data_IF_458974620923
#
_entry.id   IF_458974620923
#
_cell.length_a   1.000
_cell.length_b   1.000
_cell.length_c   1.000
_cell.angle_alpha   90.00
_cell.angle_beta   90.00
_cell.angle_gamma   90.00
#
_symmetry.space_group_name_H-M   'P 1'
#
loop_
_entity.id
_entity.type
_entity.pdbx_description
1 polymer ?
#
# COMPACT_ATOMS: atom_id res chain seq x y z
N UNK A 1 0.28 25.01 33.22
CA UNK A 1 1.64 25.38 32.48
C UNK A 1 1.63 23.56 31.68
N UNK A 2 0.97 23.28 30.13
CA UNK A 2 0.69 22.10 29.89
C UNK A 2 1.83 22.08 29.03
N UNK A 3 3.06 21.15 29.00
CA UNK A 3 4.45 21.35 27.90
C UNK A 3 3.58 20.59 26.32
N UNK A 4 3.33 21.83 25.37
CA UNK A 4 3.62 21.70 24.06
C UNK A 4 4.62 20.45 23.81
N UNK A 5 4.09 19.33 23.67
CA UNK A 5 5.32 18.44 22.94
C UNK A 5 5.14 18.71 21.53
N UNK A 6 6.35 19.73 21.39
CA UNK A 6 6.87 20.46 20.30
C UNK A 6 7.12 18.67 19.07
N UNK A 7 6.21 18.09 18.81
CA UNK A 7 6.64 17.08 17.65
C UNK A 7 7.56 18.10 16.54
N UNK A 8 8.93 17.29 16.39
CA UNK A 8 9.63 17.48 15.51
C UNK A 8 9.43 17.60 14.36
N UNK A 9 9.25 18.57 13.39
CA UNK A 9 9.03 18.16 11.90
C UNK A 9 9.78 17.43 11.46
N UNK A 10 8.84 16.40 10.56
CA UNK A 10 9.70 15.60 10.28
C UNK A 10 10.66 15.96 9.15
N UNK A 11 12.27 15.36 9.29
CA UNK A 11 13.05 15.66 8.81
C UNK A 11 12.92 14.68 7.47
N UNK A 12 12.42 15.12 6.26
CA UNK A 12 12.23 13.98 4.74
C UNK A 12 14.14 14.40 4.60
N UNK A 13 14.56 13.40 5.18
CA UNK A 13 15.85 12.86 4.88
C UNK A 13 15.33 12.15 3.31
N UNK A 14 15.91 12.55 2.54
CA UNK A 14 15.45 11.70 1.08
C UNK A 14 16.73 10.52 0.68
N UNK A 15 16.36 9.57 1.00
CA UNK A 15 17.23 8.57 0.39
C UNK A 15 18.40 8.49 -0.51
N UNK A 16 19.45 8.54 -0.67
CA UNK A 16 20.62 8.67 -1.76
C UNK A 16 19.96 7.65 -2.39
N UNK A 17 20.59 7.99 -4.33
CA UNK A 17 20.14 6.99 -4.99
C UNK A 17 20.71 5.65 -5.03
N UNK A 18 22.18 5.79 -4.91
CA UNK A 18 23.03 4.77 -5.22
C UNK A 18 22.76 3.69 -3.89
N UNK A 19 22.11 4.47 -2.40
CA UNK A 19 21.50 3.10 -1.56
C UNK A 19 20.61 2.60 -1.70
N UNK A 20 19.43 2.99 -2.56
CA UNK A 20 18.51 2.48 -3.34
C UNK A 20 18.65 1.44 -4.26
N UNK A 21 19.58 1.80 -4.77
CA UNK A 21 20.06 0.34 -5.69
C UNK A 21 20.77 -0.71 -5.31
N UNK A 22 21.22 0.06 -4.63
CA UNK A 22 22.15 -1.14 -3.67
C UNK A 22 21.50 -1.77 -2.62
N UNK A 23 20.43 -1.54 -1.71
CA UNK A 23 19.30 -1.70 -0.91
C UNK A 23 18.82 -2.90 -1.50
N UNK A 24 18.14 -3.27 -2.45
CA UNK A 24 17.47 -3.55 -3.56
C UNK A 24 18.19 -4.56 -4.38
N UNK A 25 19.11 -4.36 -4.48
CA UNK A 25 19.88 -5.39 -5.86
C UNK A 25 19.77 -4.74 -7.27
N UNK A 26 19.15 -3.92 -7.86
CA UNK A 26 18.74 -3.21 -8.48
C UNK A 26 19.64 -3.33 -9.93
N UNK A 27 20.38 -4.49 -10.41
CA UNK A 27 21.39 -4.84 -11.22
C UNK A 27 21.15 -3.77 -12.34
N UNK A 28 20.34 -3.85 -13.15
CA UNK A 28 20.08 -3.32 -14.04
C UNK A 28 20.73 -1.49 -13.81
N UNK A 29 20.65 -1.26 -12.85
CA UNK A 29 20.77 0.46 -12.62
C UNK A 29 22.33 0.30 -12.14
N UNK A 30 23.10 -0.78 -11.89
CA UNK A 30 24.68 -0.88 -12.00
C UNK A 30 25.50 -0.42 -13.18
N UNK A 31 24.40 -0.50 -14.65
CA UNK A 31 25.51 -0.69 -15.49
C UNK A 31 25.12 1.24 -15.79
N UNK A 32 26.32 1.72 -16.35
CA UNK A 32 26.41 2.98 -17.14
C UNK A 32 25.06 3.59 -17.91
N UNK A 33 24.07 4.23 -17.13
CA UNK A 33 23.19 4.43 -17.81
C UNK A 33 23.56 6.03 -18.58
N UNK A 34 23.90 5.95 -19.93
CA UNK A 34 24.43 6.98 -21.19
C UNK A 34 22.83 7.59 -21.66
N UNK A 35 23.02 8.60 -22.10
CA UNK A 35 21.52 8.92 -22.75
C UNK A 35 21.24 7.76 -24.10
N UNK A 36 20.31 7.51 -24.27
CA UNK A 36 19.72 6.68 -25.91
C UNK A 36 19.98 7.55 -26.87
N UNK A 37 20.96 7.04 -28.10
CA UNK A 37 20.60 7.86 -28.97
C UNK A 37 19.87 6.74 -30.35
N UNK A 38 18.54 7.60 -30.87
CA UNK A 38 18.30 6.61 -32.67
C UNK A 38 19.24 6.70 -33.35
N UNK A 39 18.94 6.09 -34.91
CA UNK A 39 19.42 5.84 -35.86
C UNK A 39 19.85 6.59 -36.43
N UNK A 40 19.61 8.11 -36.32
CA UNK A 40 20.21 9.19 -36.91
C UNK A 40 20.94 10.33 -35.70
N UNK A 41 20.96 9.52 -34.64
CA UNK A 41 22.25 10.11 -33.37
C UNK A 41 21.44 11.36 -32.75
N UNK A 42 19.88 11.63 -32.58
CA UNK A 42 19.22 12.44 -31.96
C UNK A 42 18.82 11.54 -30.72
N UNK A 43 18.56 12.53 -29.65
CA UNK A 43 17.90 11.67 -28.15
C UNK A 43 17.14 10.99 -27.93
N UNK A 44 16.64 9.92 -28.21
CA UNK A 44 15.44 9.05 -28.13
C UNK A 44 14.60 9.76 -26.66
N UNK A 45 13.60 10.45 -26.63
CA UNK A 45 12.74 10.63 -25.92
C UNK A 45 11.87 9.64 -25.49
N UNK A 46 11.21 9.74 -23.98
CA UNK A 46 10.28 9.02 -23.60
C UNK A 46 8.70 9.51 -23.77
N UNK A 47 7.45 8.85 -23.92
CA UNK A 47 6.65 9.23 -23.87
C UNK A 47 6.02 10.62 -23.21
N UNK A 48 6.78 11.04 -22.54
CA UNK A 48 6.52 11.98 -21.51
C UNK A 48 7.03 13.41 -22.47
N UNK A 49 8.31 13.28 -23.22
CA UNK A 49 9.23 14.21 -23.76
C UNK A 49 10.35 14.44 -22.79
N UNK A 50 10.86 13.60 -22.03
CA UNK A 50 12.02 13.78 -21.15
C UNK A 50 12.69 12.83 -22.00
N UNK A 51 14.25 13.09 -21.79
CA UNK A 51 15.32 12.23 -22.80
C UNK A 51 15.37 10.57 -22.32
N UNK A 52 15.51 9.92 -22.64
CA UNK A 52 15.26 8.39 -22.32
C UNK A 52 17.01 8.10 -21.92
N UNK A 53 16.98 7.95 -20.14
CA UNK A 53 18.46 6.86 -19.94
C UNK A 53 18.38 5.79 -20.15
N UNK A 54 19.85 5.32 -20.67
CA UNK A 54 19.92 3.95 -20.94
C UNK A 54 19.05 3.24 -22.11
N UNK A 55 18.38 1.91 -21.74
CA UNK A 55 17.50 1.47 -22.55
C UNK A 55 15.83 1.59 -21.86
N UNK A 56 14.66 1.56 -22.35
CA UNK A 56 13.30 1.71 -21.87
C UNK A 56 13.37 0.66 -20.56
N UNK A 57 14.06 -0.31 -19.95
CA UNK A 57 14.19 -1.15 -19.09
C UNK A 57 15.01 -0.29 -17.82
N UNK A 58 16.52 0.12 -18.37
CA UNK A 58 16.94 0.77 -17.63
C UNK A 58 16.07 2.38 -17.49
N UNK A 59 15.97 2.77 -18.00
CA UNK A 59 14.73 4.29 -17.76
C UNK A 59 13.74 4.20 -16.99
N UNK A 60 13.12 3.33 -17.05
CA UNK A 60 11.68 2.69 -16.35
C UNK A 60 12.11 2.66 -14.77
N UNK A 61 12.88 1.97 -14.40
CA UNK A 61 13.49 0.96 -13.12
C UNK A 61 14.07 2.62 -12.59
N UNK A 62 15.02 3.14 -13.17
CA UNK A 62 15.66 4.63 -12.82
C UNK A 62 14.25 5.53 -12.09
N UNK A 63 13.44 5.68 -13.38
CA UNK A 63 12.04 6.83 -12.99
C UNK A 63 11.42 5.88 -11.46
N UNK A 64 11.16 4.90 -11.89
CA UNK A 64 10.80 4.31 -10.46
C UNK A 64 11.32 4.82 -9.53
N UNK A 65 13.11 4.73 -9.13
CA UNK A 65 13.68 4.98 -7.99
C UNK A 65 13.97 6.34 -7.61
N UNK A 66 13.62 7.07 -8.60
CA UNK A 66 13.51 8.33 -8.11
C UNK A 66 12.01 8.96 -7.73
N UNK A 67 11.16 8.44 -8.43
CA UNK A 67 9.39 8.65 -7.66
C UNK A 67 9.49 7.68 -5.88
N UNK A 68 10.18 6.95 -5.93
CA UNK A 68 10.39 6.50 -4.74
C UNK A 68 11.20 7.01 -3.66
N UNK A 69 12.13 7.61 -4.02
CA UNK A 69 12.98 8.36 -2.94
C UNK A 69 12.20 9.65 -2.85
N UNK A 70 11.82 10.44 -3.48
CA UNK A 70 11.11 11.49 -3.23
C UNK A 70 9.65 11.23 -2.23
N UNK A 71 8.89 9.92 -2.41
CA UNK A 71 8.04 9.86 -1.99
C UNK A 71 8.21 8.67 -0.31
N UNK A 72 9.55 8.25 -0.48
CA UNK A 72 9.36 7.29 0.83
C UNK A 72 9.48 7.82 2.10
N UNK A 73 9.62 9.29 2.52
CA UNK A 73 9.33 9.15 3.79
C UNK A 73 8.13 10.13 4.55
N UNK A 74 6.87 9.74 3.01
CA UNK A 74 5.82 10.19 3.12
C UNK A 74 5.07 8.56 3.39
N UNK A 75 5.72 7.52 2.42
CA UNK A 75 5.05 6.45 2.38
C UNK A 75 5.40 5.64 4.23
N UNK A 76 6.86 5.69 4.53
CA UNK A 76 7.10 5.58 5.87
C UNK A 76 6.19 6.23 7.02
N UNK A 77 5.94 7.30 6.70
CA UNK A 77 4.69 8.47 7.52
C UNK A 77 3.26 7.44 8.21
N UNK A 78 2.46 7.30 6.32
CA UNK A 78 1.37 6.84 6.15
C UNK A 78 0.83 5.11 6.75
N UNK A 79 2.75 4.53 6.95
CA UNK A 79 2.83 3.12 7.33
C UNK A 79 2.76 2.88 8.43
N UNK A 80 3.93 4.16 9.49
CA UNK A 80 3.58 4.01 10.65
C UNK A 80 2.61 4.71 11.53
N UNK A 81 1.83 5.46 11.08
CA UNK A 81 0.85 6.22 11.62
C UNK A 81 -0.67 4.88 11.41
N UNK A 82 -0.76 4.08 10.35
CA UNK A 82 -1.88 3.14 10.06
C UNK A 82 -1.39 1.93 11.26
N UNK A 83 -0.01 1.36 11.68
CA UNK A 83 -0.09 0.29 12.53
C UNK A 83 -0.14 0.84 13.89
N UNK A 84 0.49 2.70 14.35
CA UNK A 84 -0.21 3.05 15.71
C UNK A 84 -1.55 2.89 15.70
N UNK A 85 -2.04 3.33 14.61
CA UNK A 85 -4.12 3.46 14.64
C UNK A 85 -4.42 2.19 14.69
N UNK A 86 -3.80 0.94 14.18
CA UNK A 86 -4.27 -0.31 14.52
C UNK A 86 -3.82 -0.85 15.82
N UNK A 87 -2.97 -0.57 16.45
CA UNK A 87 -2.51 -0.65 18.45
C UNK A 87 -3.20 0.26 18.60
N UNK A 88 -3.78 2.05 18.51
CA UNK A 88 -4.69 2.07 19.31
C UNK A 88 -5.99 1.72 19.46
N UNK A 89 -6.21 0.90 18.42
CA UNK A 89 -7.81 0.28 18.03
C UNK A 89 -7.55 -1.32 18.86
N UNK A 90 -6.40 -1.57 18.99
CA UNK A 90 -6.98 -2.67 19.83
C UNK A 90 -6.70 -2.09 21.81
N UNK A 91 -6.19 -1.25 22.27
CA UNK A 91 -5.99 -0.41 23.32
C UNK A 91 -8.04 -0.13 23.54
N UNK A 92 -8.10 0.20 22.75
CA UNK A 92 -9.85 0.92 22.72
C UNK A 92 -11.17 -0.34 22.81
N UNK A 93 -10.83 -1.51 22.07
CA UNK A 93 -11.30 -2.74 22.60
C UNK A 93 -11.13 -2.90 23.77
N UNK A 94 -10.02 -3.31 24.39
CA UNK A 94 -10.23 -3.56 26.09
C UNK A 94 -10.67 -2.49 26.96
N UNK A 95 -10.88 -1.14 26.48
CA UNK A 95 -11.79 0.10 26.90
C UNK A 95 -13.08 -0.01 26.77
N UNK A 96 -13.41 -0.46 25.63
CA UNK A 96 -14.92 -0.75 25.63
C UNK A 96 -15.87 -2.13 26.41
N UNK A 97 -14.39 -3.09 26.50
CA UNK A 97 -14.78 -3.85 27.40
C UNK A 97 -15.18 -3.66 28.38
N UNK A 98 -13.86 -3.17 29.40
CA UNK A 98 -14.24 -2.26 30.60
C UNK A 98 -15.50 -1.46 30.91
N UNK A 99 -15.40 -0.62 29.93
CA UNK A 99 -17.07 -0.07 30.09
C UNK A 99 -18.54 -0.91 30.19
N UNK A 100 -18.07 -1.61 29.05
CA UNK A 100 -19.32 -2.76 29.34
C UNK A 100 -19.21 -3.79 30.76
N UNK A 101 -18.33 -4.13 31.02
CA UNK A 101 -18.17 -4.21 32.61
C UNK A 101 -18.55 -3.89 33.92
N UNK A 102 -18.17 -2.45 33.49
CA UNK A 102 -18.82 -1.52 34.23
C UNK A 102 -20.56 -1.35 34.51
N UNK A 103 -21.10 -1.35 33.24
CA UNK A 103 -22.21 -1.27 33.07
C UNK A 103 -22.97 -2.58 33.32
N UNK A 104 -22.51 -3.75 33.67
CA UNK A 104 -23.20 -4.56 33.73
C UNK A 104 -23.48 -5.52 35.12
N UNK A 105 -21.87 -4.74 35.82
CA UNK A 105 -22.12 -4.80 37.36
C UNK A 105 -23.21 -3.73 37.97
N UNK A 106 -23.77 -2.45 36.75
CA UNK A 106 -24.29 -1.27 37.84
C UNK A 106 -25.91 -2.72 37.97
N UNK A 107 -26.16 -3.21 36.58
CA UNK A 107 -27.14 -3.88 36.15
C UNK A 107 -27.54 -5.11 37.16
N UNK A 108 -26.41 -6.04 37.99
CA UNK A 108 -26.33 -6.92 38.54
C UNK A 108 -26.49 -6.43 40.03
N UNK A 109 -26.18 -5.54 40.01
CA UNK A 109 -26.65 -4.44 41.57
C UNK A 109 -27.73 -4.38 41.92
N UNK A 110 -28.88 -4.18 40.68
CA UNK A 110 -30.19 -4.26 40.86
C UNK A 110 -30.61 -2.72 40.68
N UNK A 111 -29.45 -1.71 40.13
CA UNK A 111 -29.78 -0.23 40.07
C UNK A 111 -29.98 0.17 38.91
N UNK A 112 -30.87 -0.45 38.33
CA UNK A 112 -31.73 0.19 36.78
C UNK A 112 -31.17 0.40 35.63
N UNK A 113 -31.65 0.95 34.62
CA UNK A 113 -30.59 0.96 33.19
C UNK A 113 -29.71 2.03 33.49
N UNK A 114 -28.44 1.71 32.53
CA UNK A 114 -27.08 2.56 33.20
C UNK A 114 -27.64 3.88 32.55
N UNK A 115 -26.67 4.65 33.78
CA UNK A 115 -26.53 6.43 33.68
C UNK A 115 -26.71 6.99 32.51
N UNK A 116 -27.22 8.29 32.04
CA UNK A 116 -25.97 8.55 31.00
C UNK A 116 -24.55 9.23 31.01
N UNK A 117 -23.86 9.19 31.91
CA UNK A 117 -22.45 8.99 31.91
C UNK A 117 -22.02 7.78 31.78
N UNK A 118 -23.26 6.59 31.63
CA UNK A 118 -22.75 5.75 31.05
C UNK A 118 -22.40 5.51 29.42
N UNK A 119 -23.70 6.26 29.09
CA UNK A 119 -23.74 6.62 27.32
C UNK A 119 -22.82 7.37 26.84
N UNK A 120 -22.43 8.60 27.74
CA UNK A 120 -21.10 9.10 27.19
C UNK A 120 -19.77 8.31 27.39
N UNK A 121 -19.66 7.60 28.06
CA UNK A 121 -18.41 7.14 28.10
C UNK A 121 -18.48 5.54 27.24
N UNK A 122 -19.52 4.94 26.89
CA UNK A 122 -19.83 4.40 25.23
C UNK A 122 -19.17 5.16 24.06
N UNK A 123 -20.17 6.26 23.80
CA UNK A 123 -19.88 7.02 22.90
C UNK A 123 -18.92 6.91 22.44
N UNK A 124 -18.15 7.74 23.31
CA UNK A 124 -16.51 8.29 23.54
C UNK A 124 -15.41 7.13 22.81
N UNK A 125 -15.42 5.92 23.36
CA UNK A 125 -14.68 5.12 22.91
C UNK A 125 -15.09 4.35 21.79
N UNK A 126 -16.39 4.77 21.42
CA UNK A 126 -17.20 3.96 20.11
C UNK A 126 -16.40 5.02 19.12
N UNK A 127 -16.12 6.31 19.30
CA UNK A 127 -16.35 7.22 18.14
C UNK A 127 -14.94 7.18 18.01
N UNK A 128 -13.67 7.07 18.92
CA UNK A 128 -12.56 6.77 18.92
C UNK A 128 -12.07 5.59 18.43
N UNK A 129 -12.67 3.97 18.13
CA UNK A 129 -11.99 3.20 17.54
C UNK A 129 -12.61 3.05 16.42
N UNK A 130 -13.88 3.70 15.69
CA UNK A 130 -14.22 4.16 14.46
C UNK A 130 -13.22 5.02 14.36
N UNK A 131 -13.04 6.08 14.34
CA UNK A 131 -12.00 6.99 14.08
C UNK A 131 -10.41 5.73 13.82
N UNK A 132 -10.32 5.32 14.69
CA UNK A 132 -9.23 4.67 14.51
C UNK A 132 -9.24 3.64 13.45
N UNK A 133 -10.29 2.63 12.99
CA UNK A 133 -10.88 1.80 12.16
C UNK A 133 -10.49 2.49 10.85
N UNK A 134 -10.86 3.79 10.53
CA UNK A 134 -11.75 4.45 9.40
C UNK A 134 -10.31 5.22 9.14
N UNK A 135 -9.60 5.76 10.08
CA UNK A 135 -8.44 6.71 9.62
C UNK A 135 -7.10 5.19 9.24
N UNK A 136 -7.36 3.96 9.80
CA UNK A 136 -6.63 2.63 9.42
C UNK A 136 -6.90 2.52 7.78
N UNK A 137 -7.78 2.64 7.67
CA UNK A 137 -7.79 2.06 6.21
C UNK A 137 -8.12 3.21 4.92
N UNK A 138 -8.04 5.04 5.50
CA UNK A 138 -7.67 5.92 5.13
C UNK A 138 -6.22 5.82 4.38
N UNK A 139 -5.11 5.25 5.62
CA UNK A 139 -3.95 5.55 5.43
C UNK A 139 -3.44 4.45 4.42
N UNK A 140 -3.78 3.05 4.42
CA UNK A 140 -3.69 2.04 3.82
C UNK A 140 -4.11 2.37 3.03
N UNK A 141 -5.18 2.56 2.49
CA UNK A 141 -5.55 3.18 0.89
C UNK A 141 -4.68 4.22 -0.05
N UNK A 142 -4.42 5.03 0.94
CA UNK A 142 -3.30 6.13 0.08
C UNK A 142 -2.02 5.27 -0.12
N UNK A 143 -1.67 4.58 1.06
CA UNK A 143 -0.55 3.93 0.35
C UNK A 143 -0.55 2.84 -0.34
N UNK A 144 -1.45 2.28 -0.85
CA UNK A 144 -1.80 1.12 -2.12
C UNK A 144 -2.44 1.86 -3.03
N UNK A 145 -2.99 3.00 -3.06
CA UNK A 145 -3.03 4.09 -4.29
C UNK A 145 -1.39 4.32 -4.75
N UNK A 146 -0.81 5.13 -3.91
CA UNK A 146 1.07 5.64 -4.56
C UNK A 146 1.52 4.57 -4.45
N UNK A 147 1.55 3.52 -4.06
CA UNK A 147 2.45 2.18 -4.55
C UNK A 147 1.73 1.71 -5.74
N UNK A 148 -0.01 1.74 -6.30
CA UNK A 148 0.06 1.24 -7.50
C UNK A 148 0.03 2.58 -8.88
N UNK A 149 0.33 3.90 -8.15
CA UNK A 149 0.37 4.92 -9.05
C UNK A 149 2.11 4.44 -9.87
N UNK A 150 3.00 4.36 -8.86
CA UNK A 150 4.56 4.54 -9.17
C UNK A 150 4.54 2.49 -9.76
N UNK A 151 4.03 1.67 -9.87
CA UNK A 151 4.18 0.45 -10.28
C UNK A 151 3.58 0.44 -11.70
N UNK A 152 2.16 0.89 -11.76
CA UNK A 152 1.66 1.21 -13.44
C UNK A 152 2.47 2.02 -14.18
N UNK A 153 2.67 3.30 -13.81
CA UNK A 153 4.00 4.03 -14.53
C UNK A 153 5.50 3.16 -15.00
N UNK A 154 5.62 2.34 -13.91
CA UNK A 154 7.13 1.27 -14.37
C UNK A 154 6.45 0.17 -15.26
N UNK A 155 5.17 -0.22 -15.45
CA UNK A 155 4.30 -1.16 -16.27
C UNK A 155 4.44 -0.47 -17.57
N UNK A 156 3.87 0.60 -18.09
CA UNK A 156 3.80 1.38 -19.00
C UNK A 156 4.39 2.12 -19.90
N UNK A 157 6.03 2.09 -19.00
CA UNK A 157 7.29 2.80 -19.74
C UNK A 157 7.57 1.82 -19.89
N UNK A 158 8.10 0.18 -19.38
CA UNK A 158 8.38 -0.78 -19.46
C UNK A 158 7.55 -1.50 -21.02
N UNK A 159 6.07 -1.58 -21.23
CA UNK A 159 4.86 -2.05 -22.03
C UNK A 159 4.91 -3.82 -21.12
N UNK A 160 4.92 -3.87 -20.08
CA UNK A 160 5.03 -4.96 -18.89
C UNK A 160 3.93 -5.29 -18.92
N UNK A 161 3.01 -5.20 -19.94
CA UNK A 161 1.27 -5.60 -19.32
C UNK A 161 1.06 -7.19 -18.90
N UNK A 162 1.78 -7.51 -20.08
CA UNK A 162 1.86 -9.48 -20.07
C UNK A 162 2.46 -10.08 -19.18
N UNK A 163 3.59 -9.10 -19.01
CA UNK A 163 4.69 -9.72 -17.28
C UNK A 163 4.36 -9.45 -16.40
N UNK A 164 2.96 -8.31 -16.29
CA UNK A 164 2.30 -8.15 -14.83
C UNK A 164 2.16 -9.22 -13.88
N UNK A 165 1.24 -10.22 -14.45
CA UNK A 165 0.90 -11.36 -13.62
C UNK A 165 1.83 -12.38 -13.97
N UNK A 166 2.95 -12.46 -14.58
CA UNK A 166 4.04 -13.69 -14.44
C UNK A 166 5.29 -13.46 -13.68
N UNK A 167 5.45 -12.53 -12.91
CA UNK A 167 6.57 -12.29 -12.28
C UNK A 167 6.22 -11.49 -10.77
N UNK A 168 7.61 -12.71 -9.94
CA UNK A 168 6.96 -12.35 -8.43
C UNK A 168 7.82 -11.01 -8.25
N UNK A 169 7.64 -10.87 -6.81
CA UNK A 169 7.40 -12.54 -5.54
C UNK A 169 5.44 -12.04 -5.90
N UNK A 170 5.28 -13.51 -5.36
CA UNK A 170 3.71 -14.31 -5.32
C UNK A 170 3.49 -14.39 -3.91
N UNK A 171 1.77 -14.00 -3.91
CA UNK A 171 1.03 -14.09 -2.45
C UNK A 171 0.05 -14.76 -2.99
N UNK A 172 -0.20 -15.96 -2.81
CA UNK A 172 -1.14 -17.23 -3.19
C UNK A 172 -1.30 -17.07 -4.78
N UNK A 173 -0.54 -17.36 -5.22
CA UNK A 173 -0.58 -17.23 -7.09
C UNK A 173 -0.86 -15.70 -7.79
N UNK A 174 -0.98 -14.34 -6.83
CA UNK A 174 -0.99 -13.63 -7.05
C UNK A 174 0.04 -12.62 -7.05
N UNK A 175 0.78 -11.96 -8.06
CA UNK A 175 1.59 -10.97 -8.35
C UNK A 175 1.84 -9.66 -7.27
N UNK A 176 2.82 -9.31 -6.64
CA UNK A 176 3.14 -8.02 -5.87
C UNK A 176 2.05 -7.11 -6.66
N UNK A 177 2.28 -6.56 -8.25
CA UNK A 177 1.48 -5.29 -8.95
C UNK A 177 0.44 -5.90 -9.23
N UNK A 178 -0.18 -7.07 -9.16
CA UNK A 178 -1.46 -7.17 -9.38
C UNK A 178 -2.47 -7.28 -7.91
N UNK A 179 -1.41 -7.30 -7.04
CA UNK A 179 -2.49 -6.90 -5.71
C UNK A 179 -2.80 -5.87 -5.33
N UNK A 180 -1.82 -5.04 -5.26
CA UNK A 180 -1.73 -3.98 -4.93
C UNK A 180 -2.70 -3.00 -5.51
N UNK A 181 -2.79 -3.13 -7.24
CA UNK A 181 -3.78 -2.49 -8.51
C UNK A 181 -5.10 -2.80 -8.09
N UNK A 182 -5.38 -4.29 -7.79
CA UNK A 182 -7.05 -4.53 -7.20
C UNK A 182 -7.26 -3.78 -5.91
N UNK A 183 -6.14 -4.23 -4.76
CA UNK A 183 -6.17 -2.90 -3.35
C UNK A 183 -6.88 -1.86 -3.77
N UNK A 184 -5.97 -1.11 -4.77
CA UNK A 184 -6.30 0.49 -4.92
C UNK A 184 -7.32 0.59 -5.75
N UNK A 185 -7.68 -0.23 -5.97
CA UNK A 185 -9.25 0.38 -7.16
C UNK A 185 -10.49 -0.25 -6.26
N UNK A 186 -10.12 -1.31 -5.21
CA UNK A 186 -11.01 -1.87 -4.01
C UNK A 186 -11.39 -0.34 -3.52
N UNK A 187 -9.94 -0.15 -2.83
CA UNK A 187 -10.33 1.67 -1.73
C UNK A 187 -11.03 2.90 -2.75
N UNK A 188 -10.60 2.63 -4.31
CA UNK A 188 -11.11 3.85 -4.80
C UNK A 188 -12.39 4.07 -5.16
N UNK A 189 -12.85 3.00 -5.51
CA UNK A 189 -14.38 2.34 -6.46
C UNK A 189 -15.27 1.94 -4.81
N UNK A 190 -14.98 1.58 -3.58
CA UNK A 190 -15.57 0.91 -2.39
C UNK A 190 -16.96 1.20 -2.87
N UNK A 191 -17.35 2.79 -2.65
CA UNK A 191 -18.85 3.05 -2.76
C UNK A 191 -19.50 2.62 -3.84
N UNK A 192 -19.07 2.75 -4.98
CA UNK A 192 -19.28 2.18 -6.27
C UNK A 192 -19.60 0.73 -6.04
N UNK A 193 -18.50 -0.35 -5.87
CA UNK A 193 -18.94 -1.74 -5.98
C UNK A 193 -19.58 -1.65 -4.59
N UNK A 194 -20.14 -1.16 -3.17
CA UNK A 194 -21.16 -1.43 -2.23
C UNK A 194 -22.45 -1.43 -3.00
N UNK A 195 -22.62 -0.93 -4.06
CA UNK A 195 -23.65 -0.47 -4.79
C UNK A 195 -23.92 -1.30 -5.99
N UNK A 196 -22.80 -1.96 -6.71
CA UNK A 196 -23.10 -2.67 -7.72
C UNK A 196 -23.28 -4.24 -7.47
N UNK A 197 -24.57 -4.79 -7.77
CA UNK A 197 -25.06 -6.15 -7.71
C UNK A 197 -25.88 -6.40 -9.22
N UNK A 198 -25.41 -7.52 -9.66
CA UNK A 198 -24.26 -8.58 -9.82
C UNK A 198 -23.05 -7.61 -9.79
N UNK A 199 -21.63 -7.66 -9.57
CA UNK A 199 -20.29 -6.85 -9.52
C UNK A 199 -19.88 -7.04 -11.42
N UNK A 200 -19.32 -5.82 -11.84
CA UNK A 200 -19.14 -5.52 -12.79
C UNK A 200 -18.08 -6.71 -13.15
N UNK A 201 -17.59 -7.25 -14.63
CA UNK A 201 -16.37 -8.22 -14.51
C UNK A 201 -14.84 -7.73 -13.90
N UNK A 202 -14.47 -6.36 -14.16
CA UNK A 202 -13.28 -5.48 -13.76
C UNK A 202 -13.47 -5.35 -12.33
N UNK A 203 -14.70 -5.32 -11.44
CA UNK A 203 -14.43 -5.17 -9.96
C UNK A 203 -14.61 -6.92 -9.59
N UNK A 204 -15.56 -7.88 -10.01
CA UNK A 204 -15.11 -9.37 -9.85
C UNK A 204 -13.51 -9.88 -9.72
N UNK A 205 -12.93 -9.23 -11.15
CA UNK A 205 -11.71 -9.48 -11.03
C UNK A 205 -10.63 -9.12 -9.83
N UNK A 206 -10.78 -8.11 -9.67
CA UNK A 206 -10.11 -6.85 -8.19
C UNK A 206 -10.92 -7.98 -6.84
N UNK A 207 -11.60 -7.96 -6.81
CA UNK A 207 -12.26 -9.17 -5.60
C UNK A 207 -11.80 -10.54 -5.91
N UNK A 208 -11.49 -10.61 -6.81
CA UNK A 208 -11.51 -12.79 -6.68
C UNK A 208 -9.85 -12.55 -6.18
N UNK A 209 -8.72 -11.29 -6.86
CA UNK A 209 -7.54 -11.27 -6.76
C UNK A 209 -7.19 -10.94 -4.88
N UNK A 210 -8.16 -9.55 -4.75
CA UNK A 210 -7.78 -9.54 -3.22
C UNK A 210 -8.41 -11.24 -2.04
N UNK A 211 -9.53 -11.74 -2.27
CA UNK A 211 -10.07 -12.98 -2.10
C UNK A 211 -8.91 -13.78 -1.98
N UNK A 212 -8.18 -14.01 -3.22
CA UNK A 212 -7.18 -15.17 -2.97
C UNK A 212 -5.96 -14.97 -2.34
N UNK A 213 -5.62 -13.68 -3.01
CA UNK A 213 -4.25 -12.91 -2.04
C UNK A 213 -4.90 -12.98 -0.24
N UNK A 214 -5.74 -13.03 0.03
CA UNK A 214 -5.94 -13.36 1.88
C UNK A 214 -6.43 -14.67 2.36
N UNK A 215 -6.40 -15.29 0.75
CA UNK A 215 -7.09 -16.75 1.07
C UNK A 215 -6.27 -17.27 2.67
N UNK A 216 -6.39 -18.11 3.16
CA UNK A 216 -6.73 -18.81 4.93
C UNK A 216 -6.12 -17.51 6.14
N UNK A 217 -6.48 -16.39 5.71
CA UNK A 217 -6.46 -15.47 6.70
C UNK A 217 -7.89 -15.11 7.43
N UNK A 218 -7.62 -14.32 8.62
CA UNK A 218 -9.59 -13.73 9.18
C UNK A 218 -9.82 -12.78 7.69
N UNK A 219 -10.73 -12.76 7.69
CA UNK A 219 -11.88 -11.73 6.62
C UNK A 219 -11.58 -10.37 7.08
N UNK A 220 -11.35 -9.62 5.81
CA UNK A 220 -11.12 -7.75 6.50
C UNK A 220 -11.92 -7.67 7.32
N UNK A 221 -11.22 -6.01 7.73
CA UNK A 221 -12.67 -5.30 8.50
C UNK A 221 -13.19 -4.46 7.55
N UNK A 222 -14.59 -4.26 8.37
CA UNK A 222 -15.35 -3.76 7.75
C UNK A 222 -14.55 -2.04 7.26
N UNK A 223 -14.19 -1.64 8.01
CA UNK A 223 -13.56 -0.52 8.49
C UNK A 223 -12.26 -0.37 7.06
N UNK A 224 -11.71 -1.49 6.22
CA UNK A 224 -10.87 -1.52 5.47
C UNK A 224 -11.28 -1.65 3.84
N UNK A 225 -11.18 -0.07 3.35
CA UNK A 225 -12.03 -0.64 1.82
C UNK A 225 -11.07 -1.44 0.93
N UNK A 226 -11.61 -1.92 0.25
CA UNK A 226 -10.75 -3.22 -0.91
C UNK A 226 -9.55 -3.61 -0.03
N UNK A 227 -9.80 -3.74 1.39
CA UNK A 227 -8.95 -4.81 1.97
C UNK A 227 -7.72 -4.40 2.28
N UNK A 228 -7.45 -2.72 2.12
CA UNK A 228 -5.79 -2.72 1.88
C UNK A 228 -4.88 -2.57 3.06
N UNK A 229 -6.00 -2.43 4.72
CA UNK A 229 -5.12 -3.05 6.08
C UNK A 229 -4.41 -4.44 5.66
N UNK A 230 -5.15 -4.98 5.42
CA UNK A 230 -5.13 -6.71 5.17
C UNK A 230 -3.93 -7.21 4.58
N UNK A 231 -3.94 -6.72 3.14
CA UNK A 231 -3.51 -7.30 1.96
C UNK A 231 -1.96 -6.02 2.22
N UNK A 232 -1.59 -4.80 3.07
CA UNK A 232 -0.96 -4.23 3.09
C UNK A 232 0.30 -5.08 4.40
N UNK A 233 -0.45 -5.79 5.36
CA UNK A 233 -0.30 -6.61 6.38
C UNK A 233 0.70 -7.99 5.72
N UNK A 234 -0.21 -8.34 4.18
CA UNK A 234 0.47 -9.66 3.48
C UNK A 234 1.96 -8.83 2.82
N UNK A 235 1.90 -8.33 2.02
CA UNK A 235 2.52 -7.59 1.21
C UNK A 235 3.79 -6.78 2.22
N UNK A 236 4.02 -6.39 3.41
CA UNK A 236 5.18 -5.85 4.21
C UNK A 236 5.72 -7.02 4.97
N UNK A 237 5.34 -8.15 5.14
CA UNK A 237 5.34 -8.55 6.33
C UNK A 237 5.52 -7.91 8.08
N UNK A 238 4.59 -7.08 8.12
CA UNK A 238 4.47 -6.47 9.08
C UNK A 238 5.62 -5.00 9.03
N UNK A 239 6.15 -4.88 8.47
CA UNK A 239 7.60 -3.99 7.91
C UNK A 239 7.43 -3.09 7.04
N UNK A 240 8.17 -1.78 6.69
CA UNK A 240 8.12 -0.92 5.56
C UNK A 240 9.16 -1.71 4.80
N UNK A 241 10.22 -2.12 5.56
CA UNK A 241 11.17 -2.64 4.29
C UNK A 241 10.60 -3.69 3.83
N UNK A 242 9.69 -4.80 4.68
CA UNK A 242 9.78 -5.89 3.81
C UNK A 242 8.67 -5.50 2.88
N UNK A 243 8.03 -4.16 2.72
CA UNK A 243 6.80 -3.79 1.85
C UNK A 243 7.56 -3.53 0.46
N UNK A 244 8.56 -2.57 0.23
CA UNK A 244 9.46 -1.88 -0.03
C UNK A 244 10.49 -3.15 -1.04
N UNK A 245 11.12 -3.82 -0.14
CA UNK A 245 12.05 -5.38 -0.28
C UNK A 245 10.61 -6.01 -1.25
N UNK A 246 9.40 -6.14 -1.17
CA UNK A 246 8.21 -6.98 -2.10
C UNK A 246 8.38 -6.48 -3.30
N UNK A 247 7.98 -4.93 -3.50
CA UNK A 247 8.02 -4.19 -4.30
C UNK A 247 8.99 -3.86 -4.78
N UNK A 248 10.13 -3.49 -4.93
CA UNK A 248 11.32 -3.28 -5.52
C UNK A 248 11.39 -4.52 -6.38
N UNK A 249 11.54 -6.17 -5.78
CA UNK A 249 11.57 -6.92 -6.10
C UNK A 249 10.46 -7.25 -7.33
N UNK A 250 9.78 -6.82 -6.97
CA UNK A 250 8.55 -6.96 -7.78
C UNK A 250 9.21 -6.22 -9.29
N UNK A 251 9.51 -5.08 -9.46
CA UNK A 251 9.62 -3.95 -10.42
C UNK A 251 10.98 -4.40 -11.05
N UNK A 252 12.15 -5.00 -10.16
CA UNK A 252 13.22 -5.49 -10.47
C UNK A 252 13.32 -6.94 -11.85
N UNK A 253 12.11 -7.69 -11.05
CA UNK A 253 11.95 -8.61 -11.81
C UNK A 253 11.14 -8.77 -13.43
N UNK A 254 10.22 -7.89 -13.26
CA UNK A 254 9.21 -7.23 -14.03
C UNK A 254 10.02 -6.63 -14.98
N UNK A 255 11.00 -5.82 -14.99
CA UNK A 255 12.22 -4.80 -15.73
C UNK A 255 12.85 -5.65 -16.60
N UNK A 256 13.78 -6.88 -15.78
CA UNK A 256 14.62 -7.90 -16.50
C UNK A 256 13.70 -8.67 -17.08
N UNK A 257 12.58 -9.15 -17.09
CA UNK A 257 11.39 -9.65 -18.09
C UNK A 257 11.27 -8.85 -19.17
N UNK A 258 10.80 -8.05 -19.32
CA UNK A 258 11.31 -6.96 -20.54
C UNK A 258 11.95 -6.79 -21.22
N UNK A 259 13.14 -6.65 -20.67
CA UNK A 259 14.07 -6.18 -21.61
C UNK A 259 14.54 -7.25 -22.01
N UNK A 260 14.58 -8.66 -21.53
CA UNK A 260 14.79 -10.04 -22.46
C UNK A 260 13.72 -10.38 -23.72
N UNK A 261 12.56 -9.80 -23.62
CA UNK A 261 11.54 -9.81 -24.65
C UNK A 261 11.02 -11.32 -24.86
N UNK A 262 9.98 -11.43 -25.13
CA UNK A 262 9.35 -12.92 -25.33
C UNK A 262 10.19 -13.77 -25.65
N UNK A 263 10.46 -14.42 -24.42
CA UNK A 263 10.85 -15.90 -24.70
C UNK A 263 10.67 -16.81 -25.92
N UNK A 264 11.25 -16.52 -27.19
CA UNK A 264 10.55 -16.96 -28.07
C UNK A 264 10.13 -18.73 -27.78
N UNK A 265 9.25 -19.22 -28.13
CA UNK A 265 8.56 -20.48 -28.21
C UNK A 265 8.63 -20.82 -29.36
#
# INVERSE_FOLDING_TARGET
MTDATTQQPFDARITPYDDVVDAYDLTILKEVGDWSQDDTGDIVMTKDGDPQHGDIAYNGLFRLVQMWRYSEPHLRHLFATLYSTLTQRTVLDDALNAVGDRAHEVMMRGHGMPSGSFGAAFHDVLDRQAAAAFGAGIYAGSLMLMLSAILLRLRDDNQGKEQWTAVGPFFNGHSVGVIIEAGANGFRHADEWAKTHPPKAQQKRSQDIIEGALHGRPQPDEGSPGACVELLAVLSGGSFEGLATNVFTFAHNLTVKCRQGPSGY
#
